data_IF_548768602670
#
_entry.id   IF_548768602670
#
_cell.length_a   1.000
_cell.length_b   1.000
_cell.length_c   1.000
_cell.angle_alpha   90.00
_cell.angle_beta   90.00
_cell.angle_gamma   90.00
#
_symmetry.space_group_name_H-M   'P 1'
#
loop_
_entity.id
_entity.type
_entity.pdbx_description
1 polymer ?
#
# COMPACT_ATOMS: atom_id res chain seq x y z
N UNK A 1 -34.55 4.08 -11.97
CA UNK A 1 -34.22 3.13 -10.88
C UNK A 1 -34.29 4.21 -9.70
N UNK A 2 -35.67 4.65 -8.94
CA UNK A 2 -35.68 5.31 -8.33
C UNK A 2 -34.34 4.58 -6.54
N UNK A 3 -33.62 5.36 -6.77
CA UNK A 3 -32.93 4.79 -5.05
C UNK A 3 -33.75 5.56 -4.23
N UNK A 4 -34.33 4.44 -3.31
CA UNK A 4 -34.74 5.25 -2.28
C UNK A 4 -33.56 5.69 -0.77
N UNK A 5 -33.94 6.97 -0.68
CA UNK A 5 -32.67 7.88 -0.34
C UNK A 5 -32.26 7.74 0.76
N UNK A 6 -32.51 6.52 1.53
CA UNK A 6 -32.04 5.85 2.66
C UNK A 6 -30.63 5.35 2.05
N UNK A 7 -31.03 4.38 1.34
CA UNK A 7 -29.92 4.23 0.94
C UNK A 7 -28.31 4.56 -0.09
N UNK A 8 -28.52 6.14 -0.17
CA UNK A 8 -27.78 6.89 -0.43
C UNK A 8 -26.99 7.39 1.17
N UNK A 9 -27.24 7.23 2.31
CA UNK A 9 -26.71 7.75 3.39
C UNK A 9 -26.15 6.55 4.23
N UNK A 10 -26.77 5.20 4.25
CA UNK A 10 -26.76 3.85 4.78
C UNK A 10 -26.58 2.81 3.77
N UNK A 11 -25.95 2.80 2.96
CA UNK A 11 -25.44 1.57 1.86
C UNK A 11 -25.81 0.22 2.17
N UNK A 12 -25.10 0.34 3.68
CA UNK A 12 -24.90 -1.49 4.07
C UNK A 12 -26.06 -2.17 4.38
N UNK A 13 -27.17 -1.09 4.52
CA UNK A 13 -28.84 -1.50 4.36
C UNK A 13 -29.11 -2.43 3.20
N UNK A 14 -28.70 -2.18 2.24
CA UNK A 14 -28.53 -3.27 0.90
C UNK A 14 -28.27 -4.39 0.72
N UNK A 15 -27.51 -4.68 1.61
CA UNK A 15 -26.72 -5.76 1.96
C UNK A 15 -26.99 -6.67 2.90
N UNK A 16 -27.75 -6.10 3.97
CA UNK A 16 -28.20 -6.72 4.95
C UNK A 16 -29.08 -7.95 5.35
N UNK A 17 -29.80 -7.33 3.74
CA UNK A 17 -31.01 -8.65 3.82
C UNK A 17 -30.44 -9.91 3.15
N UNK A 18 -29.29 -10.16 2.61
CA UNK A 18 -28.49 -11.14 1.86
C UNK A 18 -27.74 -11.98 2.75
N UNK A 19 -27.66 -11.59 4.22
CA UNK A 19 -27.01 -12.45 5.18
C UNK A 19 -27.79 -13.09 5.94
N UNK A 20 -29.40 -13.02 5.72
CA UNK A 20 -30.50 -14.24 5.63
C UNK A 20 -30.59 -15.38 4.91
N UNK A 21 -29.43 -15.72 3.95
CA UNK A 21 -29.36 -16.55 3.01
C UNK A 21 -28.47 -17.87 3.90
N UNK A 22 -28.54 -18.77 3.79
CA UNK A 22 -27.81 -20.08 4.74
C UNK A 22 -26.92 -19.97 4.10
N UNK A 23 -25.86 -19.86 4.76
CA UNK A 23 -24.31 -20.28 4.42
C UNK A 23 -23.42 -18.57 3.66
N UNK A 24 -24.08 -18.11 3.54
CA UNK A 24 -23.58 -16.69 2.97
C UNK A 24 -22.27 -16.04 4.32
N UNK A 25 -22.56 -16.11 5.42
CA UNK A 25 -22.21 -15.73 6.45
C UNK A 25 -21.20 -16.24 6.89
N UNK A 26 -21.16 -17.35 6.68
CA UNK A 26 -19.83 -18.12 7.06
C UNK A 26 -18.87 -18.08 5.53
N UNK A 27 -19.21 -18.14 4.36
CA UNK A 27 -18.50 -17.55 3.27
C UNK A 27 -17.90 -16.32 3.15
N UNK A 28 -18.57 -15.30 3.64
CA UNK A 28 -17.89 -14.00 3.44
C UNK A 28 -16.88 -14.05 4.78
N UNK A 29 -17.04 -14.62 5.98
CA UNK A 29 -16.42 -14.81 7.35
C UNK A 29 -15.02 -15.13 6.80
N UNK A 30 -15.25 -16.67 5.88
CA UNK A 30 -13.87 -17.13 5.28
C UNK A 30 -12.96 -16.25 4.48
N UNK A 31 -14.06 -15.59 3.93
CA UNK A 31 -13.53 -14.65 2.53
C UNK A 31 -12.67 -13.45 3.23
N UNK A 32 -13.07 -12.99 4.20
CA UNK A 32 -12.62 -12.10 4.78
C UNK A 32 -11.58 -12.05 5.65
N UNK A 33 -11.49 -13.39 6.16
CA UNK A 33 -10.09 -14.30 6.89
C UNK A 33 -9.13 -14.48 6.01
N UNK A 34 -9.27 -14.68 5.12
CA UNK A 34 -8.20 -14.99 3.87
C UNK A 34 -7.67 -13.57 3.48
N UNK A 35 -9.09 -12.59 3.13
CA UNK A 35 -8.21 -11.32 2.84
C UNK A 35 -7.44 -10.45 3.77
N UNK A 36 -7.70 -10.68 5.19
CA UNK A 36 -7.12 -10.13 6.38
C UNK A 36 -5.50 -10.51 6.09
N UNK A 37 -5.92 -12.39 6.04
CA UNK A 37 -4.25 -12.64 5.94
C UNK A 37 -3.51 -12.04 4.98
N UNK A 38 -3.89 -11.98 4.01
CA UNK A 38 -2.90 -11.48 2.75
C UNK A 38 -2.84 -10.20 2.66
N UNK A 39 -3.51 -9.52 3.28
CA UNK A 39 -3.53 -8.08 3.77
C UNK A 39 -2.25 -7.65 4.42
N UNK A 40 -1.89 -8.92 5.10
CA UNK A 40 -1.53 -7.89 6.39
C UNK A 40 0.38 -7.98 5.84
N UNK A 41 0.72 -8.96 5.06
CA UNK A 41 2.09 -8.88 4.90
C UNK A 41 2.29 -7.71 3.71
N UNK A 42 0.85 -7.65 2.96
CA UNK A 42 1.25 -6.50 2.03
C UNK A 42 0.66 -5.08 2.17
N UNK A 43 0.42 -4.72 3.14
CA UNK A 43 0.01 -3.81 3.99
C UNK A 43 1.29 -3.04 4.66
N UNK A 44 2.04 -3.73 4.87
CA UNK A 44 3.53 -3.69 5.84
C UNK A 44 4.71 -2.69 4.57
N UNK A 45 4.27 -3.64 3.72
CA UNK A 45 5.04 -3.76 2.23
C UNK A 45 4.77 -2.51 1.59
N UNK A 46 3.64 -1.89 1.97
CA UNK A 46 2.81 -0.82 0.92
C UNK A 46 3.50 0.75 2.24
N UNK A 47 3.18 0.50 3.42
CA UNK A 47 3.94 1.36 3.71
C UNK A 47 5.49 1.85 3.98
N UNK A 48 6.13 0.80 3.68
CA UNK A 48 7.46 0.66 3.71
C UNK A 48 7.84 1.40 2.13
N UNK A 49 7.19 0.76 0.70
CA UNK A 49 7.11 2.19 0.20
C UNK A 49 6.69 3.24 0.29
N UNK A 50 5.63 3.56 0.98
CA UNK A 50 5.41 5.10 1.13
C UNK A 50 6.31 5.86 1.98
N UNK A 51 7.21 5.06 2.67
CA UNK A 51 8.30 5.70 3.58
C UNK A 51 7.57 6.19 5.06
N UNK A 52 6.57 5.46 5.27
CA UNK A 52 5.87 5.37 6.44
C UNK A 52 6.44 3.96 7.63
N UNK A 53 6.37 4.36 8.61
CA UNK A 53 6.38 3.41 9.51
C UNK A 53 5.46 2.05 9.16
N UNK A 54 5.82 0.62 9.11
CA UNK A 54 5.41 -0.10 9.20
C UNK A 54 4.01 -0.58 9.62
N UNK A 55 3.83 -0.10 10.67
CA UNK A 55 2.19 0.08 11.67
C UNK A 55 1.45 0.84 10.72
N UNK A 56 1.58 1.60 9.74
CA UNK A 56 0.60 2.30 8.98
C UNK A 56 0.09 1.91 7.97
N UNK A 57 1.17 0.61 7.59
CA UNK A 57 0.12 -0.40 6.40
C UNK A 57 -0.88 -0.92 6.96
N UNK A 58 -0.47 -1.56 8.78
CA UNK A 58 -2.06 -2.08 9.10
C UNK A 58 -3.01 -1.41 9.46
N UNK A 59 -2.63 -0.28 10.16
CA UNK A 59 -3.81 0.78 10.03
C UNK A 59 -4.80 1.40 8.69
N UNK A 60 -3.82 1.49 7.65
CA UNK A 60 -4.39 1.63 6.35
C UNK A 60 -5.35 0.45 5.73
N UNK A 61 -5.42 -0.79 6.06
CA UNK A 61 -5.73 -1.68 5.62
C UNK A 61 -7.03 -1.88 6.19
N UNK A 62 -6.99 -1.58 7.95
CA UNK A 62 -8.19 -1.87 8.98
C UNK A 62 -9.59 -0.51 8.64
N UNK A 63 -8.80 0.39 8.94
CA UNK A 63 -9.62 1.63 9.03
C UNK A 63 -10.00 2.01 7.87
N UNK A 64 -9.91 2.03 6.30
CA UNK A 64 -10.71 2.11 5.58
C UNK A 64 -11.46 0.92 5.21
N UNK A 65 -11.10 -0.10 5.59
CA UNK A 65 -11.93 -1.36 4.78
C UNK A 65 -13.10 -1.22 6.05
N UNK A 66 -13.22 -1.21 6.59
CA UNK A 66 -14.37 -0.73 7.74
C UNK A 66 -14.98 0.25 7.26
N UNK A 67 -14.70 1.65 6.88
CA UNK A 67 -15.40 2.70 6.41
C UNK A 67 -16.00 2.25 4.99
N UNK A 68 -15.57 1.45 4.24
CA UNK A 68 -15.74 1.58 2.72
C UNK A 68 -17.22 0.01 3.58
N UNK A 69 -16.66 -0.91 4.12
CA UNK A 69 -17.81 -1.97 4.20
C UNK A 69 -18.67 -1.09 4.86
N UNK A 70 -19.22 0.28 5.39
CA UNK A 70 -20.47 0.86 5.95
C UNK A 70 -20.98 1.70 4.50
N UNK A 71 -20.21 1.96 4.13
CA UNK A 71 -20.00 3.68 3.11
C UNK A 71 -20.20 3.37 1.75
N UNK A 72 -19.45 2.36 1.22
CA UNK A 72 -19.50 1.78 -0.26
C UNK A 72 -20.39 1.44 -0.59
N UNK A 73 -20.42 1.64 -2.11
CA UNK A 73 -21.16 1.30 -2.96
C UNK A 73 -21.52 -0.46 -3.62
N UNK A 74 -19.95 -1.02 -3.38
CA UNK A 74 -20.10 -2.76 -3.62
C UNK A 74 -19.76 -2.76 -2.34
N UNK A 75 -20.35 -3.73 -2.38
CA UNK A 75 -20.46 -5.42 -1.51
C UNK A 75 -19.27 -5.94 -0.95
N UNK A 76 -18.79 -6.18 -2.45
CA UNK A 76 -17.80 -7.08 -2.66
C UNK A 76 -15.96 -6.96 -2.82
N UNK A 77 -16.15 -5.33 -2.79
CA UNK A 77 -15.02 -4.28 -3.33
C UNK A 77 -13.96 -4.06 -1.54
N UNK A 78 -12.43 -4.69 -1.75
CA UNK A 78 -11.86 -4.42 -0.69
C UNK A 78 -11.11 -2.98 -0.78
N UNK A 79 -11.51 -2.04 0.30
CA UNK A 79 -10.45 -0.86 0.42
C UNK A 79 -9.42 -1.03 0.87
N UNK A 80 -8.05 -0.49 0.81
CA UNK A 80 -6.99 -0.79 1.93
C UNK A 80 -6.17 -0.13 1.02
N UNK A 81 -4.72 -0.29 1.56
CA UNK A 81 -3.43 0.29 1.33
C UNK A 81 -3.10 0.19 -0.35
N UNK A 82 -2.59 0.63 -0.93
CA UNK A 82 -2.43 0.27 -2.96
C UNK A 82 -1.45 0.89 -3.12
N UNK A 83 -0.38 -0.16 -4.12
CA UNK A 83 0.95 -0.13 -4.39
C UNK A 83 1.12 1.51 -5.42
N UNK A 84 0.07 1.79 -6.01
CA UNK A 84 0.69 3.23 -6.63
C UNK A 84 0.69 4.46 -6.15
N UNK A 85 -0.20 4.25 -5.02
CA UNK A 85 -0.65 5.62 -3.76
C UNK A 85 0.49 5.49 -3.22
N UNK A 86 1.08 4.03 -2.54
CA UNK A 86 2.20 4.49 -1.84
C UNK A 86 3.32 4.88 -2.85
N UNK A 87 3.46 4.13 -3.59
CA UNK A 87 4.82 4.95 -4.56
C UNK A 87 4.53 6.26 -4.80
N UNK A 88 3.45 7.02 -4.95
CA UNK A 88 3.04 8.12 -5.38
C UNK A 88 3.13 9.13 -4.16
N UNK A 89 2.66 8.46 -2.90
CA UNK A 89 2.77 9.15 -1.35
C UNK A 89 4.91 9.53 -1.58
N UNK A 90 5.19 8.53 -1.24
CA UNK A 90 7.05 8.80 -1.60
C UNK A 90 7.50 9.33 -2.20
N UNK A 91 6.92 9.99 -3.47
CA UNK A 91 7.65 10.35 -4.90
C UNK A 91 6.84 11.95 -4.48
N UNK A 92 5.84 12.09 -3.85
CA UNK A 92 5.31 13.39 -3.40
C UNK A 92 5.83 14.25 -2.09
N UNK A 93 6.28 13.46 -1.42
CA UNK A 93 6.67 14.20 0.17
C UNK A 93 7.98 13.71 0.66
N UNK A 94 8.31 13.07 -0.12
CA UNK A 94 9.75 12.91 -0.09
C UNK A 94 10.85 14.07 -0.29
N UNK A 95 10.51 14.82 -0.73
CA UNK A 95 11.17 16.04 -1.10
C UNK A 95 10.98 16.94 -0.27
N UNK A 96 9.52 16.72 0.80
CA UNK A 96 9.43 17.86 2.05
C UNK A 96 9.88 17.42 3.08
N UNK A 97 10.40 15.93 3.12
CA UNK A 97 10.34 15.67 4.44
C UNK A 97 11.41 14.36 4.68
N UNK A 98 12.12 13.73 5.28
CA UNK A 98 12.77 12.65 5.34
C UNK A 98 11.87 11.83 5.97
N UNK A 99 11.81 10.95 5.01
CA UNK A 99 11.04 9.21 5.88
C UNK A 99 10.85 8.87 7.06
N UNK A 100 9.59 8.53 7.58
CA UNK A 100 9.63 7.68 8.86
C UNK A 100 9.64 8.78 9.69
N UNK A 101 10.38 10.32 9.32
CA UNK A 101 10.57 10.98 10.36
C UNK A 101 8.64 11.49 11.20
N UNK A 102 8.80 12.11 12.13
CA UNK A 102 7.63 12.55 12.48
C UNK A 102 7.27 13.15 12.01
N UNK A 103 7.97 14.26 11.47
CA UNK A 103 7.37 15.57 10.32
C UNK A 103 6.75 15.05 9.46
N UNK A 104 7.37 13.77 8.43
CA UNK A 104 6.93 13.13 7.38
C UNK A 104 5.32 12.45 7.68
N UNK A 105 5.46 12.03 8.67
CA UNK A 105 4.30 11.29 8.90
C UNK A 105 3.26 12.40 8.95
N UNK A 106 3.37 13.30 10.11
CA UNK A 106 2.20 14.13 9.94
C UNK A 106 1.79 14.50 8.89
N UNK A 107 2.87 15.00 7.73
CA UNK A 107 2.21 15.69 6.46
C UNK A 107 1.58 14.33 5.09
N UNK A 108 1.93 12.89 5.73
CA UNK A 108 1.38 11.72 4.73
C UNK A 108 -0.31 11.81 5.31
N UNK A 109 -0.25 11.99 7.16
CA UNK A 109 -1.61 12.14 7.22
C UNK A 109 -2.76 12.91 7.07
N UNK A 110 -1.96 14.28 6.87
CA UNK A 110 -2.63 15.90 6.66
C UNK A 110 -3.26 15.76 5.03
N UNK A 111 -2.18 14.93 4.09
CA UNK A 111 -2.74 14.59 2.78
C UNK A 111 -3.77 13.74 2.84
N UNK A 112 -3.61 12.71 3.77
CA UNK A 112 -4.35 11.91 3.59
C UNK A 112 -6.02 12.98 4.15
N UNK A 113 -6.01 13.15 4.97
CA UNK A 113 -7.05 14.05 5.25
C UNK A 113 -8.05 14.73 4.65
N UNK A 114 -6.86 15.58 3.91
CA UNK A 114 -7.17 16.52 2.87
C UNK A 114 -7.78 16.37 1.71
N UNK A 115 -7.15 14.73 1.12
CA UNK A 115 -7.75 13.77 0.11
C UNK A 115 -9.44 13.57 0.04
N UNK A 116 -9.30 12.74 1.13
CA UNK A 116 -10.73 12.23 1.92
C UNK A 116 -11.33 13.58 2.25
N UNK A 117 -11.58 14.92 2.10
CA UNK A 117 -12.09 15.80 2.50
C UNK A 117 -12.94 16.68 0.78
N UNK A 118 -11.69 16.76 -0.14
CA UNK A 118 -12.12 16.93 -1.30
C UNK A 118 -12.39 15.28 -1.84
N UNK A 119 -12.77 14.48 -1.79
CA UNK A 119 -12.96 13.34 -2.51
C UNK A 119 -15.02 13.34 -1.92
N UNK A 120 -14.92 13.64 -0.84
CA UNK A 120 -16.76 14.10 0.20
C UNK A 120 -16.97 15.19 -0.59
N UNK A 121 -16.43 15.88 -1.27
CA UNK A 121 -16.99 17.19 -1.48
C UNK A 121 -17.26 17.27 -2.98
N UNK A 122 -16.71 16.22 -3.64
CA UNK A 122 -16.19 16.03 -5.07
C UNK A 122 -17.37 15.31 -5.25
N UNK A 123 -17.82 13.97 -4.37
CA UNK A 123 -18.87 13.56 -4.35
C UNK A 123 -20.07 14.06 -4.20
N UNK A 124 -20.03 15.02 -3.12
CA UNK A 124 -21.39 15.55 -3.14
C UNK A 124 -21.60 16.33 -4.19
N UNK A 125 -20.46 17.17 -4.76
CA UNK A 125 -20.94 17.62 -5.88
C UNK A 125 -20.86 17.36 -7.04
N UNK A 126 -21.12 15.57 -6.78
CA UNK A 126 -22.12 14.92 -8.56
C UNK A 126 -20.49 14.90 -9.26
N UNK A 127 -19.30 15.31 -8.96
CA UNK A 127 -18.13 15.06 -9.84
C UNK A 127 -17.65 13.76 -10.51
N UNK A 128 -18.36 12.52 -9.37
CA UNK A 128 -18.28 11.35 -10.11
C UNK A 128 -18.61 10.74 -11.83
N UNK A 129 -19.89 11.97 -12.07
CA UNK A 129 -19.60 12.02 -13.66
C UNK A 129 -18.71 12.10 -14.53
N UNK A 130 -17.76 12.67 -14.04
CA UNK A 130 -16.45 13.15 -14.40
C UNK A 130 -15.42 12.18 -14.43
N UNK A 131 -15.37 11.50 -13.53
CA UNK A 131 -14.33 10.89 -13.43
C UNK A 131 -14.77 9.44 -14.58
N UNK A 132 -15.72 9.00 -14.88
CA UNK A 132 -16.00 8.21 -15.63
C UNK A 132 -15.62 8.62 -17.23
N UNK A 133 -15.52 9.90 -17.00
CA UNK A 133 -14.83 10.06 -18.25
C UNK A 133 -13.46 10.35 -18.94
N UNK A 134 -12.80 10.21 -17.64
CA UNK A 134 -11.12 9.68 -18.22
C UNK A 134 -10.97 8.97 -19.40
N UNK A 135 -9.94 9.43 -20.35
CA UNK A 135 -9.87 8.60 -21.28
C UNK A 135 -9.13 7.38 -21.11
N UNK A 136 -9.20 6.22 -21.98
CA UNK A 136 -9.24 4.90 -21.64
C UNK A 136 -6.90 4.91 -21.73
N UNK A 137 -6.67 5.94 -22.25
CA UNK A 137 -5.64 6.23 -23.01
C UNK A 137 -4.82 6.64 -21.62
N UNK A 138 -5.37 7.82 -20.72
CA UNK A 138 -4.73 8.12 -19.70
C UNK A 138 -4.50 6.77 -18.56
N UNK A 139 -5.41 6.30 -18.14
CA UNK A 139 -5.34 5.01 -17.35
C UNK A 139 -4.23 4.15 -17.50
N UNK A 140 -4.26 3.68 -19.36
CA UNK A 140 -2.82 3.12 -19.72
C UNK A 140 -1.65 3.08 -19.13
N UNK A 141 -1.75 4.81 -19.78
CA UNK A 141 -0.07 5.61 -19.61
C UNK A 141 0.09 6.04 -18.25
N UNK A 142 -0.85 6.13 -17.26
CA UNK A 142 -1.04 5.96 -15.40
C UNK A 142 -0.37 4.66 -15.07
N UNK A 143 -0.92 3.31 -15.84
CA UNK A 143 -0.60 2.03 -15.19
C UNK A 143 0.67 1.73 -15.67
N UNK A 144 1.42 1.73 -16.80
CA UNK A 144 2.64 1.87 -17.28
C UNK A 144 3.61 3.03 -16.30
N UNK A 145 3.24 3.92 -16.20
CA UNK A 145 4.07 4.98 -14.99
C UNK A 145 4.33 4.48 -13.74
N UNK A 146 3.31 3.93 -13.68
CA UNK A 146 3.09 2.80 -12.41
C UNK A 146 4.15 1.52 -11.99
N UNK A 147 3.68 1.23 -13.13
CA UNK A 147 4.93 -0.42 -13.21
C UNK A 147 6.08 0.26 -13.17
N UNK A 148 6.64 1.52 -13.87
CA UNK A 148 7.85 1.27 -13.99
C UNK A 148 8.23 1.98 -12.51
N UNK A 149 7.72 2.78 -11.80
CA UNK A 149 8.31 3.16 -10.52
C UNK A 149 8.10 2.10 -9.91
N UNK A 150 7.12 0.96 -9.51
CA UNK A 150 7.17 -0.11 -9.02
C UNK A 150 8.62 -0.60 -9.41
N UNK A 151 8.87 -1.05 -10.70
CA UNK A 151 9.92 -1.74 -10.97
C UNK A 151 11.14 -0.90 -10.24
N UNK A 152 11.45 -0.14 -10.36
CA UNK A 152 12.25 0.88 -9.87
C UNK A 152 12.72 1.03 -8.39
N UNK A 153 11.17 0.66 -7.71
CA UNK A 153 11.61 0.87 -6.08
C UNK A 153 12.17 -0.53 -5.37
N UNK A 154 12.29 -1.44 -6.44
CA UNK A 154 12.26 -2.38 -6.05
C UNK A 154 14.41 -2.78 -6.45
N UNK A 155 14.49 -1.95 -7.78
CA UNK A 155 15.85 -2.47 -7.67
C UNK A 155 17.10 -2.73 -6.60
N UNK A 156 16.89 -1.14 -5.44
CA UNK A 156 17.67 -1.65 -4.57
C UNK A 156 17.84 -2.98 -3.55
N UNK A 157 16.89 -2.85 -3.71
CA UNK A 157 15.96 -4.09 -2.29
C UNK A 157 16.28 -6.00 -3.12
N UNK A 158 16.34 -5.65 -4.36
CA UNK A 158 16.52 -7.01 -5.12
C UNK A 158 18.06 -7.05 -5.19
N UNK A 159 18.54 -5.92 -4.85
CA UNK A 159 20.23 -6.33 -4.98
C UNK A 159 21.13 -5.96 -3.65
N UNK A 160 20.27 -5.50 -2.96
CA UNK A 160 20.84 -5.27 -1.74
C UNK A 160 21.61 -3.76 -1.50
N UNK A 161 21.65 -3.07 -2.52
CA UNK A 161 22.02 -1.46 -2.46
C UNK A 161 21.59 -0.81 -1.55
N UNK A 162 21.73 0.60 -1.22
CA UNK A 162 21.09 1.36 -0.36
C UNK A 162 20.92 2.63 -1.55
N UNK A 163 19.52 2.32 -1.77
CA UNK A 163 19.21 3.23 -2.39
C UNK A 163 18.08 3.82 -1.87
N UNK A 164 18.52 5.49 -2.06
CA UNK A 164 17.27 6.48 -1.27
C UNK A 164 15.96 6.21 -2.11
N UNK A 165 14.64 5.72 -1.40
CA UNK A 165 13.33 5.51 -1.87
C UNK A 165 13.09 6.69 -2.17
N UNK A 166 12.04 6.90 -3.27
CA UNK A 166 11.61 8.28 -4.04
C UNK A 166 12.53 8.82 -5.24
N UNK A 167 13.88 7.94 -5.31
CA UNK A 167 14.63 8.85 -6.17
C UNK A 167 14.46 9.04 -7.69
N UNK A 168 14.73 9.66 -8.46
CA UNK A 168 13.95 9.42 -10.26
C UNK A 168 14.46 8.24 -11.07
N UNK A 169 14.08 7.47 -11.26
CA UNK A 169 14.38 6.60 -12.45
C UNK A 169 15.75 6.35 -12.85
N UNK A 170 16.31 8.07 -13.46
CA UNK A 170 17.06 7.93 -14.21
C UNK A 170 17.62 7.89 -13.02
N UNK A 171 18.41 8.14 -11.84
CA UNK A 171 18.95 8.77 -10.85
C UNK A 171 19.18 6.96 -10.18
N UNK A 172 18.30 6.07 -9.87
CA UNK A 172 18.49 4.59 -9.86
C UNK A 172 18.82 4.11 -10.50
N UNK A 173 18.60 4.22 -11.91
CA UNK A 173 19.28 3.51 -12.80
C UNK A 173 21.35 3.95 -12.83
N UNK A 174 21.21 5.18 -12.61
CA UNK A 174 22.89 5.43 -12.42
C UNK A 174 23.20 4.90 -11.13
N UNK A 175 22.83 5.33 -10.04
CA UNK A 175 23.22 4.87 -8.67
C UNK A 175 23.66 3.32 -8.74
N UNK A 176 22.26 2.67 -9.07
CA UNK A 176 22.69 0.60 -9.65
C UNK A 176 24.17 0.61 -10.71
N UNK A 177 24.14 1.28 -11.38
CA UNK A 177 25.60 0.61 -12.21
C UNK A 177 26.55 1.17 -11.24
N UNK A 178 26.86 2.11 -10.83
CA UNK A 178 27.84 2.67 -10.06
C UNK A 178 28.05 1.57 -8.68
N UNK A 179 27.06 1.53 -8.07
CA UNK A 179 26.98 0.66 -6.75
C UNK A 179 27.24 -0.72 -7.76
N UNK A 180 26.97 -1.25 -8.54
CA UNK A 180 27.84 -2.67 -8.60
C UNK A 180 29.06 -2.27 -8.91
N UNK A 181 29.79 -1.66 -10.06
CA UNK A 181 30.76 -1.25 -10.52
C UNK A 181 31.51 -0.95 -9.28
N UNK A 182 31.38 -0.93 -8.18
CA UNK A 182 32.15 -0.63 -6.94
C UNK A 182 31.96 -1.98 -5.79
N UNK A 183 31.38 -2.40 -6.21
CA UNK A 183 30.77 -4.25 -5.38
C UNK A 183 29.88 -3.68 -4.61
N UNK A 184 29.23 -2.99 -4.23
CA UNK A 184 28.31 -2.44 -3.42
C UNK A 184 27.07 -3.62 -3.26
N UNK A 185 26.77 -4.12 -4.50
CA UNK A 185 25.91 -4.81 -4.53
C UNK A 185 25.96 -6.51 -3.21
N UNK A 186 24.76 -6.87 -2.58
CA UNK A 186 24.88 -7.95 -1.52
C UNK A 186 24.30 -9.14 -1.90
N UNK A 187 25.03 -10.34 -2.37
CA UNK A 187 24.67 -11.57 -3.27
C UNK A 187 23.86 -12.30 -2.10
N UNK A 188 23.78 -12.36 -0.83
CA UNK A 188 23.12 -12.94 0.12
C UNK A 188 21.54 -12.21 0.03
N UNK A 189 21.44 -10.63 0.03
CA UNK A 189 19.86 -10.52 -0.27
C UNK A 189 19.46 -11.06 -1.78
N UNK A 190 20.11 -11.89 -2.63
CA UNK A 190 19.59 -12.06 -3.74
C UNK A 190 19.34 -13.07 -4.11
N UNK A 191 19.86 -13.66 -2.87
CA UNK A 191 19.98 -15.37 -2.46
C UNK A 191 18.61 -15.49 -1.79
N UNK A 192 18.30 -14.50 -0.48
CA UNK A 192 17.29 -14.62 0.85
C UNK A 192 16.05 -14.25 -0.66
N UNK A 193 16.11 -12.91 -1.86
CA UNK A 193 14.58 -13.08 -2.23
C UNK A 193 14.63 -14.00 -3.53
N UNK A 194 15.40 -14.88 -4.04
CA UNK A 194 15.48 -16.16 -4.91
C UNK A 194 14.89 -17.23 -3.91
N UNK A 195 14.93 -17.77 -2.77
CA UNK A 195 14.65 -18.49 -1.79
C UNK A 195 12.95 -18.21 -2.07
N UNK A 196 12.46 -16.98 -1.61
CA UNK A 196 11.31 -16.53 -0.95
C UNK A 196 10.65 -16.34 -2.25
N UNK A 197 10.98 -15.75 -3.73
CA UNK A 197 10.20 -16.24 -5.09
C UNK A 197 9.87 -17.72 -5.22
N UNK A 198 10.85 -18.69 -4.80
CA UNK A 198 10.87 -20.42 -5.09
C UNK A 198 9.64 -20.50 -4.71
N UNK A 199 10.00 -20.37 -3.35
CA UNK A 199 8.58 -20.69 -2.08
C UNK A 199 7.41 -20.43 -2.43
N UNK A 200 7.31 -19.01 -2.74
CA UNK A 200 6.19 -18.42 -3.36
C UNK A 200 5.49 -19.55 -4.63
N UNK A 201 6.51 -19.75 -5.90
CA UNK A 201 6.06 -20.13 -7.22
C UNK A 201 5.89 -21.69 -7.05
N UNK A 202 6.74 -22.02 -5.96
CA UNK A 202 6.42 -23.53 -5.69
C UNK A 202 5.19 -24.15 -4.81
N UNK A 203 4.29 -23.31 -4.34
CA UNK A 203 3.42 -23.07 -2.63
C UNK A 203 1.95 -22.91 -3.86
N UNK A 204 2.28 -22.40 -4.82
CA UNK A 204 1.40 -21.94 -5.43
C UNK A 204 0.45 -22.88 -6.12
N UNK A 205 1.60 -24.03 -6.56
CA UNK A 205 -0.22 -24.77 -6.87
C UNK A 205 -0.57 -26.11 -5.66
N UNK A 206 0.48 -26.00 -4.86
CA UNK A 206 0.08 -26.96 -4.06
C UNK A 206 -0.83 -26.52 -2.91
N UNK A 207 -1.16 -25.66 -2.68
CA UNK A 207 -2.30 -25.23 -1.43
C UNK A 207 -3.26 -23.96 -2.05
N UNK A 208 -4.58 -23.66 -2.28
CA UNK A 208 -5.35 -22.84 -2.65
C UNK A 208 -5.86 -22.29 -1.39
N UNK A 209 -5.69 -22.89 -0.11
CA UNK A 209 -6.20 -22.26 0.98
C UNK A 209 -5.89 -21.20 1.60
N UNK A 210 -4.01 -21.35 1.53
CA UNK A 210 -3.20 -20.66 2.19
C UNK A 210 -2.24 -19.80 1.35
N UNK A 211 -2.45 -18.73 1.32
CA UNK A 211 -1.85 -17.64 0.60
C UNK A 211 -0.44 -18.00 0.42
N UNK A 212 0.10 -17.79 -1.21
CA UNK A 212 1.09 -17.91 -1.53
C UNK A 212 2.42 -16.83 -0.58
N UNK A 213 1.82 -16.13 -0.66
CA UNK A 213 2.46 -14.61 -0.28
C UNK A 213 2.69 -14.72 1.67
N UNK A 214 1.99 -15.40 1.91
CA UNK A 214 2.10 -15.25 3.65
C UNK A 214 3.41 -16.50 3.70
N UNK A 215 3.22 -17.57 3.10
CA UNK A 215 4.33 -18.84 3.01
C UNK A 215 5.90 -17.79 2.62
N UNK A 216 5.37 -17.24 1.55
CA UNK A 216 6.51 -16.76 0.92
C UNK A 216 7.53 -16.15 1.88
N UNK A 217 6.48 -14.71 2.96
CA UNK A 217 7.26 -14.62 4.09
C UNK A 217 7.99 -15.56 5.06
N UNK A 218 6.97 -15.88 5.66
CA UNK A 218 7.02 -16.96 6.74
C UNK A 218 8.75 -17.36 6.35
N UNK A 219 8.49 -18.63 5.24
CA UNK A 219 9.73 -18.64 4.77
C UNK A 219 11.01 -18.31 4.49
N UNK A 220 10.92 -16.94 3.73
CA UNK A 220 11.92 -16.38 4.00
C UNK A 220 12.75 -15.40 5.13
N UNK A 221 11.66 -15.36 5.85
CA UNK A 221 12.31 -14.79 7.50
C UNK A 221 12.89 -16.59 8.23
N UNK A 222 12.14 -17.27 8.15
CA UNK A 222 12.78 -18.30 8.62
C UNK A 222 14.39 -18.63 8.25
N UNK A 223 14.15 -18.86 6.48
CA UNK A 223 15.76 -18.82 5.84
C UNK A 223 16.74 -17.73 6.49
N UNK A 224 16.64 -16.64 6.68
CA UNK A 224 17.26 -15.80 7.27
C UNK A 224 17.76 -15.97 8.43
N UNK A 225 17.03 -16.55 9.35
CA UNK A 225 17.29 -16.60 10.80
C UNK A 225 18.32 -17.92 10.52
N UNK A 226 18.08 -19.29 10.13
CA UNK A 226 18.66 -20.05 9.73
C UNK A 226 20.03 -19.89 9.26
N UNK A 227 19.90 -18.74 7.97
CA UNK A 227 21.50 -18.86 7.66
C UNK A 227 22.16 -17.52 7.86
N UNK A 228 22.10 -16.65 9.31
CA UNK A 228 22.73 -16.06 9.51
C UNK A 228 23.34 -16.92 11.03
N UNK A 229 22.88 -18.29 11.34
CA UNK A 229 23.22 -18.85 12.39
C UNK A 229 24.86 -19.64 11.90
N UNK A 230 24.73 -19.74 10.80
CA UNK A 230 25.94 -20.54 9.77
C UNK A 230 26.79 -19.18 9.20
N UNK A 231 26.37 -18.09 8.81
CA UNK A 231 26.98 -17.49 7.71
C UNK A 231 26.68 -16.13 8.58
N UNK A 232 27.43 -14.95 9.43
CA UNK A 232 27.60 -13.78 9.72
C UNK A 232 27.31 -12.69 8.81
N UNK A 233 27.33 -12.48 7.73
CA UNK A 233 27.18 -11.87 6.28
C UNK A 233 25.72 -11.39 6.49
N UNK A 234 24.49 -12.53 6.53
CA UNK A 234 23.39 -12.08 6.84
C UNK A 234 22.91 -11.27 8.11
N UNK A 235 23.97 -10.95 8.73
CA UNK A 235 23.18 -10.19 9.90
C UNK A 235 22.96 -8.09 9.79
N UNK A 236 23.53 -8.43 8.91
CA UNK A 236 23.88 -6.94 7.78
C UNK A 236 22.52 -6.70 7.23
N UNK A 237 21.70 -7.57 7.43
CA UNK A 237 20.49 -7.58 6.79
C UNK A 237 19.12 -6.41 7.48
N UNK A 238 19.02 -5.38 6.72
CA UNK A 238 18.00 -4.51 7.10
C UNK A 238 16.27 -5.83 7.41
N UNK A 239 15.83 -5.49 8.63
CA UNK A 239 14.71 -6.16 8.89
C UNK A 239 13.92 -5.05 8.87
N UNK A 240 12.57 -5.11 9.56
CA UNK A 240 11.24 -4.87 9.65
C UNK A 240 11.18 -4.57 11.25
N UNK A 241 11.08 -2.96 11.53
CA UNK A 241 10.98 -3.06 13.15
C UNK A 241 9.81 -3.68 13.91
N UNK A 242 9.99 -3.93 14.92
CA UNK A 242 8.98 -4.52 15.83
C UNK A 242 7.59 -3.45 15.72
N UNK A 243 6.46 -4.13 15.38
CA UNK A 243 5.06 -3.77 14.90
C UNK A 243 4.28 -3.24 16.76
N UNK A 244 4.41 -2.04 17.29
CA UNK A 244 3.57 -1.89 17.85
C UNK A 244 2.04 -2.64 18.12
N UNK A 245 1.15 -3.50 19.03
CA UNK A 245 0.09 -4.38 19.30
C UNK A 245 -0.49 -3.11 19.43
N UNK A 246 -0.85 -2.11 19.29
CA UNK A 246 -1.72 -1.20 18.98
C UNK A 246 -2.49 -0.29 18.95
N UNK A 247 -3.71 -0.15 19.08
CA UNK A 247 -4.46 0.62 17.99
C UNK A 247 -4.45 1.86 17.29
N UNK A 248 -4.35 2.51 16.14
CA UNK A 248 -3.93 3.81 15.01
C UNK A 248 -4.31 4.49 16.42
N UNK A 249 -3.55 5.62 17.42
CA UNK A 249 -3.52 6.39 18.03
C UNK A 249 -4.46 7.82 17.56
N UNK A 250 -5.72 8.33 17.96
CA UNK A 250 -6.49 9.18 17.20
C UNK A 250 -5.24 10.61 17.22
N UNK A 251 -5.01 11.02 15.83
CA UNK A 251 -4.00 12.47 15.65
C UNK A 251 -4.85 13.21 14.92
N UNK A 252 -4.73 14.85 15.51
CA UNK A 252 -5.36 15.63 14.62
C UNK A 252 -4.56 15.97 13.07
N UNK A 253 -5.17 16.42 12.15
CA UNK A 253 -4.07 16.75 10.97
C UNK A 253 -3.68 17.89 11.20
N UNK A 254 -1.95 18.39 11.09
CA UNK A 254 -1.58 19.87 11.02
C UNK A 254 -2.00 20.86 9.86
N UNK A 255 -3.64 21.08 10.24
CA UNK A 255 -3.80 22.46 9.38
C UNK A 255 -3.48 23.95 9.52
N UNK A 256 -2.18 23.93 9.43
CA UNK A 256 -1.30 25.57 9.28
C UNK A 256 -1.47 25.85 7.87
N UNK A 257 -0.97 27.13 7.73
CA UNK A 257 -1.08 27.64 6.31
C UNK A 257 0.27 27.13 5.49
N UNK A 258 1.33 26.79 6.28
CA UNK A 258 2.36 26.45 5.94
C UNK A 258 2.37 25.00 4.83
N UNK A 259 1.55 24.13 5.89
CA UNK A 259 0.99 22.77 5.83
C UNK A 259 0.41 22.98 4.56
N UNK A 260 -0.76 23.63 4.26
CA UNK A 260 -1.79 23.40 3.00
C UNK A 260 -0.89 24.34 2.10
N UNK A 261 -0.14 24.83 1.88
CA UNK A 261 0.64 25.69 0.69
C UNK A 261 1.64 24.43 -0.14
N UNK A 262 2.48 23.58 1.00
CA UNK A 262 3.29 22.68 0.32
C UNK A 262 2.35 21.55 0.38
N UNK A 263 1.00 20.81 0.48
CA UNK A 263 0.02 19.82 0.13
C UNK A 263 -0.24 20.09 -1.10
N UNK A 264 -0.79 21.56 -1.55
CA UNK A 264 -1.29 21.76 -2.65
C UNK A 264 -1.44 20.92 -3.70
N UNK A 265 -0.25 21.22 -4.30
CA UNK A 265 0.00 20.29 -5.38
C UNK A 265 -0.22 18.84 -4.90
N UNK A 266 0.39 18.25 -3.97
CA UNK A 266 0.57 16.30 -3.61
C UNK A 266 -1.09 16.21 -3.65
N UNK A 267 -2.20 16.99 -2.89
CA UNK A 267 -3.32 16.93 -2.72
C UNK A 267 -4.00 17.15 -4.24
N UNK A 268 -4.23 17.48 -4.90
CA UNK A 268 -4.64 17.54 -6.40
C UNK A 268 -4.02 16.41 -6.87
N UNK A 269 -3.25 16.04 -7.25
CA UNK A 269 -2.43 15.02 -7.80
C UNK A 269 -3.27 13.74 -7.07
N UNK A 270 -2.93 13.57 -5.94
CA UNK A 270 -3.46 12.70 -5.12
C UNK A 270 -4.91 11.92 -5.28
N UNK A 271 -5.10 12.86 -5.07
CA UNK A 271 -7.27 13.13 -5.17
C UNK A 271 -7.51 12.81 -6.56
N UNK A 272 -6.95 13.21 -7.74
CA UNK A 272 -7.15 12.60 -9.15
C UNK A 272 -6.87 11.17 -9.14
N UNK A 273 -5.38 10.56 -8.49
CA UNK A 273 -5.13 9.27 -8.59
C UNK A 273 -5.80 8.59 -7.78
N UNK A 274 -6.84 8.27 -6.84
CA UNK A 274 -7.24 8.28 -5.33
C UNK A 274 -8.55 7.87 -6.38
N UNK A 275 -9.20 8.43 -7.21
CA UNK A 275 -10.15 8.90 -7.65
C UNK A 275 -10.54 7.93 -9.00
N UNK A 276 -9.38 7.43 -9.10
CA UNK A 276 -9.45 6.80 -10.63
C UNK A 276 -8.99 5.42 -10.52
N UNK A 277 -8.35 5.24 -9.00
CA UNK A 277 -8.56 3.57 -8.82
C UNK A 277 -9.49 2.84 -7.85
N UNK A 278 -10.27 3.71 -7.60
CA UNK A 278 -11.57 3.56 -6.47
C UNK A 278 -12.56 3.28 -7.19
#
# INVERSE_FOLDING_TARGET
MSLNSRFIFLPFLRWLPEYQRPGVVRTDLLAGLTGAIVVLPQGIAFALLAGMPPHYGLYAAMVPCIIAALFGSSRLMVTGPANAISLTTMALIAPLAIPESQHYVALVLTLSFLIGAIQIALGLGGAGKWVEKVPHSVIVGFTAGAAVLIINSQVGTLLGIDIERGTKVIDTISKTFTSIQHGQWRPEVLLLVLITLVAMRLWKPLNKWVPAMLVAVIVGSVALLVLEKYFPVFDQIRRVSAIPGALPPLSFPQLTLDHLQLLFGPVLVMTLLASTEA
#
